data_IF_951663918849
#
_entry.id   IF_951663918849
#
_cell.length_a   1.000
_cell.length_b   1.000
_cell.length_c   1.000
_cell.angle_alpha   90.00
_cell.angle_beta   90.00
_cell.angle_gamma   90.00
#
_symmetry.space_group_name_H-M   'P 1'
#
loop_
_entity.id
_entity.type
_entity.pdbx_description
1 polymer ?
#
# COMPACT_ATOMS: atom_id res chain seq x y z
N UNK A 1 48.84 -2.07 18.32
CA UNK A 1 47.44 -3.02 17.66
C UNK A 1 45.99 -2.84 18.52
N UNK A 2 45.35 -2.46 16.92
CA UNK A 2 44.04 -1.79 17.06
C UNK A 2 43.04 -3.44 17.48
N UNK A 3 42.40 -2.32 18.25
CA UNK A 3 41.16 -3.50 19.21
C UNK A 3 40.15 -3.86 18.39
N UNK A 4 40.06 -5.39 17.66
CA UNK A 4 39.11 -5.66 16.51
C UNK A 4 37.85 -5.92 17.74
N UNK A 5 37.01 -5.40 17.29
CA UNK A 5 35.14 -5.19 17.90
C UNK A 5 35.41 -7.53 18.60
N UNK A 6 34.47 -7.43 19.31
CA UNK A 6 34.51 -8.76 19.68
C UNK A 6 32.82 -9.06 19.75
N UNK A 7 32.21 -7.82 19.88
CA UNK A 7 30.10 -8.22 19.86
C UNK A 7 30.29 -7.87 18.77
N UNK A 8 28.88 -8.45 18.38
CA UNK A 8 28.33 -9.12 17.34
C UNK A 8 26.74 -8.16 18.01
N UNK A 9 26.04 -7.55 16.71
CA UNK A 9 24.88 -7.00 16.71
C UNK A 9 23.71 -8.05 16.77
N UNK A 10 23.03 -8.04 17.69
CA UNK A 10 21.67 -8.99 18.30
C UNK A 10 20.79 -8.99 16.71
N UNK A 11 20.08 -9.76 16.71
CA UNK A 11 18.85 -10.24 15.77
C UNK A 11 18.06 -8.69 16.01
N UNK A 12 17.98 -8.35 14.87
CA UNK A 12 17.11 -6.82 14.37
C UNK A 12 15.98 -7.67 13.73
N UNK A 13 14.40 -7.27 14.36
CA UNK A 13 13.29 -6.90 12.73
C UNK A 13 13.48 -5.51 12.07
N UNK A 14 13.09 -6.09 10.92
CA UNK A 14 12.83 -5.46 9.74
C UNK A 14 11.34 -5.48 9.41
N UNK A 15 10.44 -4.19 9.45
CA UNK A 15 9.38 -4.50 8.51
C UNK A 15 9.41 -3.26 7.46
N UNK A 16 8.97 -4.04 6.61
CA UNK A 16 8.69 -3.11 5.03
C UNK A 16 7.73 -3.23 4.65
N UNK A 17 6.97 -2.38 3.71
CA UNK A 17 5.58 -2.28 3.14
C UNK A 17 5.66 -1.82 1.68
N UNK A 18 5.78 -2.40 0.82
CA UNK A 18 5.41 -1.54 -0.67
C UNK A 18 3.44 -2.19 -1.43
N UNK A 19 3.56 -1.11 -2.02
CA UNK A 19 1.78 -0.65 -2.54
C UNK A 19 2.22 -0.96 -4.03
N UNK A 20 1.62 -2.03 -4.59
CA UNK A 20 2.03 -2.17 -5.90
C UNK A 20 1.16 -0.84 -7.03
N UNK A 21 2.31 0.09 -7.63
CA UNK A 21 1.59 0.73 -8.32
C UNK A 21 0.39 0.33 -9.51
N UNK A 22 0.98 -0.60 -9.96
CA UNK A 22 -0.01 -1.34 -11.22
C UNK A 22 0.20 -2.80 -11.08
N UNK A 23 -0.56 -3.87 -12.03
CA UNK A 23 -0.60 -4.88 -11.94
C UNK A 23 0.98 -5.12 -12.82
N UNK A 24 1.69 -6.20 -12.89
CA UNK A 24 2.93 -7.00 -13.17
C UNK A 24 3.10 -7.92 -14.25
N UNK A 25 3.44 -8.16 -14.96
CA UNK A 25 2.98 -9.80 -15.59
C UNK A 25 4.12 -10.92 -15.42
N UNK A 26 5.35 -9.94 -14.38
CA UNK A 26 5.96 -11.25 -13.60
C UNK A 26 6.85 -10.61 -13.22
N UNK A 27 7.28 -11.49 -11.96
CA UNK A 27 7.69 -11.21 -10.77
C UNK A 27 9.71 -10.11 -11.53
N UNK A 28 10.04 -10.35 -12.39
CA UNK A 28 10.96 -9.92 -12.27
C UNK A 28 11.23 -8.58 -13.73
N UNK A 29 9.79 -7.82 -13.96
CA UNK A 29 8.79 -6.76 -14.52
C UNK A 29 9.20 -5.77 -12.98
N UNK A 30 8.19 -6.45 -11.85
CA UNK A 30 8.12 -5.55 -10.48
C UNK A 30 9.70 -5.48 -10.32
N UNK A 31 10.87 -6.23 -9.94
CA UNK A 31 12.16 -6.45 -9.61
C UNK A 31 12.59 -5.15 -9.69
N UNK A 32 12.51 -5.40 -11.37
CA UNK A 32 13.08 -4.00 -11.99
C UNK A 32 12.17 -2.94 -12.45
N UNK A 33 10.98 -2.41 -11.86
CA UNK A 33 10.72 -1.36 -12.24
C UNK A 33 11.42 -0.38 -11.50
N UNK A 34 11.44 1.05 -11.96
CA UNK A 34 11.95 1.97 -11.59
C UNK A 34 11.12 2.67 -9.87
N UNK A 35 9.90 2.26 -9.63
CA UNK A 35 9.13 2.09 -8.55
C UNK A 35 9.42 1.28 -7.22
N UNK A 36 9.60 0.25 -7.80
CA UNK A 36 10.21 -0.90 -6.64
C UNK A 36 11.46 -0.50 -6.44
N UNK A 37 12.95 -0.31 -7.28
CA UNK A 37 13.99 0.08 -7.04
C UNK A 37 14.51 1.57 -6.21
N UNK A 38 13.72 2.43 -6.05
CA UNK A 38 13.30 3.07 -5.55
C UNK A 38 13.25 3.62 -4.43
N UNK A 39 12.12 2.77 -4.12
CA UNK A 39 11.31 1.98 -2.77
C UNK A 39 12.10 1.21 -1.71
N UNK A 40 13.28 -0.02 -2.90
CA UNK A 40 14.28 -0.28 -2.08
C UNK A 40 15.68 0.22 -1.66
N UNK A 41 15.61 1.40 -2.43
CA UNK A 41 17.21 2.10 -2.64
C UNK A 41 17.61 2.31 -3.91
N UNK A 42 18.13 3.37 -4.27
CA UNK A 42 19.23 4.05 -5.50
C UNK A 42 19.75 4.68 -4.65
N UNK A 43 21.45 4.77 -5.25
CA UNK A 43 22.32 5.59 -4.62
C UNK A 43 21.89 7.56 -4.67
N UNK A 44 21.12 7.89 -5.15
CA UNK A 44 20.37 8.89 -5.08
C UNK A 44 19.53 9.29 -4.01
N UNK A 45 18.90 8.38 -3.48
CA UNK A 45 17.40 8.34 -2.99
C UNK A 45 17.96 8.19 -1.51
N UNK A 46 18.97 7.26 -1.13
CA UNK A 46 19.23 6.73 0.18
C UNK A 46 19.73 7.83 0.84
N UNK A 47 19.58 7.66 2.02
CA UNK A 47 20.44 8.68 2.81
C UNK A 47 21.94 8.32 3.46
N UNK A 48 22.79 8.93 3.97
CA UNK A 48 23.63 8.26 4.57
C UNK A 48 23.45 7.68 6.06
N UNK A 49 24.51 7.33 6.59
CA UNK A 49 24.56 6.39 7.69
C UNK A 49 25.15 7.18 8.55
N UNK A 50 26.17 8.39 7.94
CA UNK A 50 25.98 9.11 9.51
C UNK A 50 26.69 10.43 8.59
N UNK A 51 26.33 11.81 9.29
CA UNK A 51 27.00 12.94 8.69
C UNK A 51 26.98 13.79 10.07
N UNK A 52 28.46 14.75 9.76
CA UNK A 52 29.34 15.30 10.67
C UNK A 52 28.80 16.86 10.86
N UNK A 53 27.84 17.12 9.66
CA UNK A 53 26.68 18.58 9.28
C UNK A 53 25.73 18.43 10.37
N UNK A 54 25.38 19.29 11.36
CA UNK A 54 23.94 19.39 11.78
C UNK A 54 23.05 20.33 10.91
N UNK A 55 21.95 19.22 10.88
CA UNK A 55 20.60 19.51 10.28
C UNK A 55 20.62 18.32 8.78
N UNK A 56 22.04 17.87 8.82
CA UNK A 56 21.41 16.85 7.26
C UNK A 56 20.76 15.00 8.12
N UNK A 57 20.08 15.17 7.09
CA UNK A 57 18.88 14.02 7.27
C UNK A 57 19.99 12.47 6.84
N UNK A 58 20.16 11.95 7.82
CA UNK A 58 20.63 10.62 8.02
C UNK A 58 19.79 9.11 7.09
N UNK A 59 20.11 8.31 7.46
CA UNK A 59 19.19 7.08 6.72
C UNK A 59 17.91 6.85 8.04
N UNK A 60 18.27 7.11 9.24
CA UNK A 60 16.97 7.03 10.04
C UNK A 60 15.83 8.46 9.74
N UNK A 61 16.19 8.81 8.71
CA UNK A 61 15.05 9.82 8.15
C UNK A 61 14.89 9.22 7.03
N UNK A 62 15.24 8.72 6.33
CA UNK A 62 14.91 8.43 5.09
C UNK A 62 13.59 7.19 5.03
N UNK A 63 13.32 6.63 4.16
CA UNK A 63 12.01 6.11 3.37
C UNK A 63 11.95 4.67 2.86
N UNK A 64 13.61 4.51 2.37
CA UNK A 64 13.52 3.37 1.78
C UNK A 64 13.62 1.80 2.57
N UNK A 65 13.82 0.84 1.87
CA UNK A 65 14.39 -0.34 2.94
C UNK A 65 15.49 -0.27 3.17
N UNK A 66 16.55 0.31 2.65
CA UNK A 66 18.04 0.35 2.64
C UNK A 66 18.22 1.29 3.69
N UNK A 67 17.25 2.41 3.74
CA UNK A 67 17.70 3.47 5.05
C UNK A 67 16.97 3.01 6.30
N UNK A 68 15.79 2.12 6.07
CA UNK A 68 15.07 1.28 7.21
C UNK A 68 16.31 0.40 7.85
N UNK A 69 17.01 -0.41 7.29
CA UNK A 69 17.54 -1.45 7.75
C UNK A 69 19.20 -0.86 8.26
N UNK A 70 19.81 0.32 7.49
CA UNK A 70 20.83 1.42 8.43
C UNK A 70 20.44 1.78 9.35
N UNK A 71 19.03 2.02 9.65
CA UNK A 71 18.93 2.99 11.05
C UNK A 71 18.43 2.07 11.97
N UNK A 72 18.20 0.95 11.89
CA UNK A 72 17.60 -0.15 12.87
C UNK A 72 19.34 -1.22 13.03
N UNK A 73 19.82 -0.91 12.67
CA UNK A 73 21.24 -1.22 12.72
C UNK A 73 21.65 -0.43 14.25
N UNK A 74 22.12 -0.67 15.18
CA UNK A 74 22.53 -0.22 16.43
C UNK A 74 23.76 0.48 16.31
N UNK A 75 23.70 2.02 16.61
CA UNK A 75 24.72 3.20 16.34
C UNK A 75 26.43 2.71 16.82
N UNK A 76 26.30 1.98 18.30
CA UNK A 76 27.50 1.37 18.93
C UNK A 76 27.56 -0.15 18.69
N UNK A 77 28.74 -0.56 18.69
CA UNK A 77 28.93 -2.31 18.33
C UNK A 77 29.36 -2.57 19.68
N UNK A 78 30.02 -1.48 21.06
CA UNK A 78 30.32 -2.21 22.02
C UNK A 78 29.54 -1.31 23.71
N UNK A 79 29.55 -2.11 23.91
CA UNK A 79 28.39 -1.92 25.36
C UNK A 79 29.40 -1.43 26.56
N UNK A 80 31.07 -1.61 26.37
CA UNK A 80 31.86 -0.98 26.97
C UNK A 80 32.40 0.50 26.63
N UNK A 81 33.10 0.83 28.09
CA UNK A 81 33.37 2.28 27.82
C UNK A 81 34.66 2.64 28.20
N UNK A 82 35.34 3.55 27.39
CA UNK A 82 34.58 4.14 26.46
C UNK A 82 34.12 3.25 25.17
N UNK A 83 32.92 3.89 24.52
CA UNK A 83 32.68 2.98 23.26
C UNK A 83 33.61 2.97 22.00
N UNK A 84 34.05 1.94 21.37
CA UNK A 84 34.73 2.09 20.46
C UNK A 84 34.36 1.73 19.45
N UNK A 85 33.09 1.61 18.48
CA UNK A 85 32.71 1.38 17.24
C UNK A 85 31.71 1.82 17.35
N UNK A 86 31.20 2.77 16.21
CA UNK A 86 30.24 3.79 15.76
C UNK A 86 30.30 3.23 14.40
N UNK A 87 28.81 3.14 14.00
CA UNK A 87 28.66 2.87 12.81
C UNK A 87 28.84 4.38 11.94
N UNK A 88 29.15 4.31 10.77
CA UNK A 88 29.64 5.62 9.52
C UNK A 88 29.06 5.32 8.39
N UNK A 89 29.56 4.32 7.59
CA UNK A 89 28.77 3.97 6.22
C UNK A 89 28.45 2.54 5.86
N UNK A 90 27.49 2.54 4.85
CA UNK A 90 26.63 1.26 4.66
C UNK A 90 27.30 0.95 3.06
N UNK A 91 27.57 -0.33 2.58
CA UNK A 91 27.19 -0.46 0.94
C UNK A 91 27.50 -1.97 0.96
N UNK A 92 27.75 -2.39 -0.26
CA UNK A 92 28.22 -4.00 -0.80
C UNK A 92 29.69 -3.84 -1.10
N UNK A 93 29.88 -2.95 -2.34
CA UNK A 93 31.47 -2.87 -2.69
C UNK A 93 31.89 -1.49 -2.36
N UNK A 94 31.06 -0.75 -2.32
CA UNK A 94 31.69 0.58 -1.93
C UNK A 94 30.44 1.30 -0.65
N UNK A 95 31.12 2.49 -0.47
CA UNK A 95 29.74 2.96 0.48
C UNK A 95 29.05 3.97 -0.26
N UNK A 96 27.77 4.06 0.38
CA UNK A 96 26.64 4.88 -0.05
C UNK A 96 25.85 3.98 -1.21
N UNK A 97 25.94 2.44 -1.12
CA UNK A 97 25.23 1.15 -2.03
C UNK A 97 24.02 1.24 -1.70
N UNK A 98 23.41 1.05 -2.22
CA UNK A 98 21.86 0.59 -1.89
C UNK A 98 22.01 -0.98 -1.04
N UNK A 99 21.05 -1.45 -1.09
CA UNK A 99 20.34 -3.20 -1.29
C UNK A 99 20.65 -3.09 -2.55
N UNK A 100 20.96 -4.51 -2.56
CA UNK A 100 20.75 -4.96 -4.23
C UNK A 100 20.12 -5.76 -4.84
N UNK A 101 19.65 -5.80 -6.01
CA UNK A 101 18.59 -6.91 -6.37
C UNK A 101 18.45 -7.70 -6.66
N UNK A 102 18.61 -8.89 -6.83
CA UNK A 102 19.01 -9.86 -7.50
C UNK A 102 17.84 -10.62 -8.09
N UNK A 103 17.61 -10.89 -9.53
CA UNK A 103 16.83 -10.68 -10.37
C UNK A 103 17.17 -11.31 -11.78
N UNK A 104 16.01 -12.46 -12.61
CA UNK A 104 16.37 -12.22 -13.83
C UNK A 104 14.90 -12.77 -14.89
N UNK A 105 14.93 -12.21 -15.87
CA UNK A 105 14.25 -13.03 -16.97
C UNK A 105 13.67 -14.41 -16.61
N UNK A 106 12.30 -14.43 -16.07
CA UNK A 106 11.29 -15.60 -15.91
C UNK A 106 11.64 -16.30 -14.44
N UNK A 107 12.57 -15.82 -13.66
CA UNK A 107 12.41 -15.81 -12.17
C UNK A 107 10.98 -15.53 -11.91
N UNK A 108 10.99 -16.34 -10.74
CA UNK A 108 9.98 -16.03 -9.84
C UNK A 108 10.18 -15.35 -8.55
N UNK A 109 11.16 -15.59 -8.34
CA UNK A 109 11.63 -14.67 -6.95
C UNK A 109 12.50 -13.07 -7.17
N UNK A 110 12.78 -12.93 -5.77
CA UNK A 110 13.62 -11.58 -5.69
C UNK A 110 14.35 -12.10 -4.71
N UNK A 111 15.67 -12.06 -4.72
CA UNK A 111 16.30 -11.86 -4.00
C UNK A 111 17.08 -10.74 -3.57
N UNK A 112 17.20 -10.27 -2.19
CA UNK A 112 17.48 -9.20 -1.54
C UNK A 112 19.21 -9.32 -1.59
N UNK A 113 20.21 -8.69 -1.52
CA UNK A 113 21.41 -8.68 -0.99
C UNK A 113 22.05 -7.63 0.11
N UNK A 114 22.35 -8.05 0.67
CA UNK A 114 22.21 -7.35 2.07
C UNK A 114 23.61 -6.26 2.14
N UNK A 115 23.85 -5.28 2.59
CA UNK A 115 24.88 -4.30 3.09
C UNK A 115 25.80 -4.33 4.26
N UNK A 116 26.89 -4.29 3.98
CA UNK A 116 27.98 -4.48 4.76
C UNK A 116 27.86 -2.87 5.79
N UNK A 117 28.16 -3.22 7.56
CA UNK A 117 27.91 -1.74 8.28
C UNK A 117 29.52 -1.05 8.07
N UNK A 118 29.99 -0.52 7.92
CA UNK A 118 31.26 -0.16 8.38
C UNK A 118 31.21 0.80 9.58
N UNK A 119 32.11 0.35 10.28
CA UNK A 119 32.54 0.73 11.90
C UNK A 119 33.98 1.69 11.78
N UNK A 120 33.61 2.58 12.75
CA UNK A 120 35.11 3.88 12.84
C UNK A 120 35.43 3.85 14.14
N UNK A 121 36.44 3.91 15.07
CA UNK A 121 36.95 4.14 16.17
C UNK A 121 36.53 5.91 16.37
N UNK A 122 36.34 5.92 15.75
CA UNK A 122 35.96 7.79 15.86
C UNK A 122 35.58 8.59 14.53
N UNK A 123 34.30 9.38 14.93
CA UNK A 123 33.52 9.67 13.60
C UNK A 123 34.33 10.87 13.37
N UNK A 124 35.13 11.63 13.80
CA UNK A 124 35.85 12.51 13.35
C UNK A 124 36.94 12.55 13.34
N UNK A 125 38.21 12.10 11.87
CA UNK A 125 38.83 11.50 11.88
C UNK A 125 39.05 9.95 11.78
N UNK A 126 38.30 8.94 11.41
CA UNK A 126 38.68 7.54 11.52
C UNK A 126 40.08 7.23 11.48
N UNK A 127 40.11 6.19 12.47
CA UNK A 127 41.85 5.88 12.11
C UNK A 127 41.71 3.99 11.86
N UNK A 128 40.63 3.71 12.24
CA UNK A 128 40.46 2.05 12.23
C UNK A 128 39.17 2.18 11.78
N UNK A 129 38.82 0.79 10.81
CA UNK A 129 37.88 0.45 10.12
C UNK A 129 37.60 -1.04 10.70
N UNK A 130 35.97 -1.31 10.79
CA UNK A 130 36.13 -2.66 10.90
C UNK A 130 34.58 -2.55 10.40
N UNK A 131 34.25 -3.73 9.45
CA UNK A 131 33.50 -3.79 8.95
C UNK A 131 32.02 -5.51 9.52
N UNK A 132 31.36 -5.00 9.56
CA UNK A 132 30.15 -5.89 9.68
C UNK A 132 29.58 -6.87 8.90
N UNK A 133 29.32 -7.99 8.94
CA UNK A 133 28.29 -8.83 7.63
C UNK A 133 27.31 -9.02 8.10
N UNK A 134 25.72 -9.02 7.72
CA UNK A 134 24.44 -9.59 7.84
C UNK A 134 24.24 -10.94 6.85
N UNK A 135 22.83 -11.60 8.10
CA UNK A 135 22.64 -13.03 7.07
C UNK A 135 20.89 -12.74 7.23
N UNK A 136 20.06 -12.65 7.17
CA UNK A 136 19.02 -13.25 6.92
C UNK A 136 18.82 -14.56 7.70
N UNK A 137 18.10 -13.98 9.34
CA UNK A 137 17.75 -15.22 9.97
C UNK A 137 16.10 -16.14 9.39
N UNK A 138 15.38 -15.06 9.12
CA UNK A 138 13.82 -15.38 9.18
C UNK A 138 13.47 -14.23 8.15
N UNK A 139 12.50 -14.56 6.95
CA UNK A 139 12.17 -13.52 5.98
C UNK A 139 10.70 -14.43 5.85
N UNK A 140 9.80 -13.42 5.81
CA UNK A 140 8.05 -13.89 5.92
C UNK A 140 7.32 -12.66 4.83
N UNK A 141 7.28 -12.93 3.70
CA UNK A 141 6.53 -12.15 2.89
C UNK A 141 4.86 -12.33 3.12
N UNK A 142 4.03 -11.55 3.27
CA UNK A 142 2.78 -11.42 2.65
C UNK A 142 2.28 -10.42 1.79
N UNK A 143 1.38 -11.23 0.93
CA UNK A 143 0.62 -10.43 -0.06
C UNK A 143 -0.46 -10.05 -0.30
N UNK A 144 -1.34 -9.11 -0.28
CA UNK A 144 -2.91 -8.86 0.05
C UNK A 144 -3.01 -7.56 -0.34
N UNK A 145 -4.08 -8.00 -1.57
CA UNK A 145 -4.78 -7.08 -2.53
C UNK A 145 -6.10 -6.63 -1.19
N UNK A 146 -5.25 -4.70 -2.03
CA UNK A 146 -6.35 -3.99 -1.21
C UNK A 146 -7.98 -4.11 -1.69
N UNK A 147 -8.38 -5.45 -1.59
CA UNK A 147 -9.81 -5.81 -2.05
C UNK A 147 -10.49 -7.16 -0.97
N UNK A 148 -10.84 -6.47 0.07
CA UNK A 148 -11.49 -6.84 0.92
C UNK A 148 -12.40 -6.46 1.56
N UNK A 149 -12.63 -5.00 1.40
CA UNK A 149 -14.19 -4.52 1.83
C UNK A 149 -15.10 -4.53 0.50
N UNK A 150 -15.43 -6.04 0.27
CA UNK A 150 -16.72 -6.08 -0.53
C UNK A 150 -18.13 -5.49 -0.24
N UNK A 151 -18.75 -4.73 -0.75
CA UNK A 151 -20.05 -4.43 -0.93
C UNK A 151 -20.98 -4.57 -1.59
N UNK A 152 -22.19 -4.85 -1.42
CA UNK A 152 -23.40 -4.67 -2.11
C UNK A 152 -23.68 -3.52 -2.53
N UNK A 153 -23.33 -2.87 -3.53
CA UNK A 153 -24.02 -1.65 -4.43
C UNK A 153 -24.15 -1.99 -5.82
N UNK A 154 -24.95 -2.66 -5.95
CA UNK A 154 -25.79 -2.68 -7.02
C UNK A 154 -26.91 -2.46 -7.44
N UNK A 155 -27.36 -1.78 -8.36
CA UNK A 155 -28.72 -0.83 -8.38
C UNK A 155 -28.54 0.76 -8.33
N UNK A 156 -27.30 1.26 -8.78
CA UNK A 156 -27.29 1.86 -7.90
C UNK A 156 -26.72 3.10 -9.04
N UNK A 157 -27.01 4.28 -8.77
CA UNK A 157 -26.66 5.30 -9.64
C UNK A 157 -25.61 6.71 -8.79
N UNK A 158 -24.46 6.58 -9.55
CA UNK A 158 -23.30 6.99 -9.45
C UNK A 158 -22.69 8.78 -9.80
N UNK A 159 -22.62 9.89 -9.10
CA UNK A 159 -21.91 10.89 -9.90
C UNK A 159 -20.28 11.07 -9.40
N UNK A 160 -20.06 11.48 -10.70
CA UNK A 160 -18.44 11.73 -10.65
C UNK A 160 -18.10 12.89 -10.53
N UNK A 161 -17.48 13.88 -9.76
CA UNK A 161 -16.78 15.09 -9.85
C UNK A 161 -15.47 14.64 -9.21
N UNK A 162 -14.66 15.83 -10.33
CA UNK A 162 -13.07 16.01 -9.85
C UNK A 162 -13.03 17.54 -8.84
N UNK A 163 -11.83 17.33 -8.34
CA UNK A 163 -11.60 18.12 -7.40
C UNK A 163 -10.14 19.09 -7.49
N UNK A 164 -9.82 20.54 -7.92
CA UNK A 164 -8.17 20.13 -7.96
C UNK A 164 -7.90 20.77 -6.49
N UNK A 165 -6.99 20.54 -6.10
CA UNK A 165 -6.20 21.31 -5.43
C UNK A 165 -4.82 21.51 -5.44
N UNK A 166 -3.93 22.89 -5.08
CA UNK A 166 -3.14 23.58 -5.24
C UNK A 166 -1.47 22.89 -3.83
N UNK A 167 -0.40 23.24 -4.31
CA UNK A 167 0.61 22.96 -3.05
C UNK A 167 0.20 22.75 -2.09
N UNK A 168 -0.67 23.55 -1.18
CA UNK A 168 -1.28 23.71 0.07
C UNK A 168 -2.18 22.84 0.61
N UNK A 169 -2.86 22.15 -0.48
CA UNK A 169 -4.11 21.05 -0.17
C UNK A 169 -5.35 22.12 0.30
N UNK A 170 -5.43 23.11 -0.60
CA UNK A 170 -6.90 23.96 -0.12
C UNK A 170 -7.52 23.40 -1.55
N UNK A 171 -8.10 22.48 -1.48
CA UNK A 171 -9.49 22.44 -2.42
C UNK A 171 -10.43 22.94 -3.26
N UNK A 172 -10.56 23.60 -4.34
CA UNK A 172 -11.87 23.49 -4.98
C UNK A 172 -13.20 22.87 -4.79
N UNK A 173 -14.51 23.39 -4.92
CA UNK A 173 -15.58 22.37 -4.94
C UNK A 173 -15.40 21.45 -6.20
N UNK A 174 -16.41 19.90 -5.42
CA UNK A 174 -16.27 19.14 -7.11
C UNK A 174 -16.95 19.50 -8.16
N UNK A 175 -16.40 19.56 -9.23
CA UNK A 175 -16.82 19.96 -10.11
C UNK A 175 -16.97 18.75 -11.25
N UNK A 176 -18.67 19.41 -11.67
CA UNK A 176 -19.11 18.16 -12.39
C UNK A 176 -19.49 18.26 -13.80
N UNK A 177 -19.43 17.42 -14.65
CA UNK A 177 -19.57 17.30 -16.13
C UNK A 177 -20.76 16.69 -16.67
N UNK A 178 -21.28 17.50 -17.39
CA UNK A 178 -22.72 16.69 -18.53
C UNK A 178 -22.85 15.35 -18.66
N UNK A 179 -21.69 14.17 -18.35
CA UNK A 179 -21.78 12.92 -19.20
C UNK A 179 -21.09 12.36 -17.83
N UNK A 180 -21.57 12.57 -16.49
CA UNK A 180 -20.66 12.27 -15.10
C UNK A 180 -21.44 11.16 -14.49
N UNK A 181 -22.50 10.67 -14.94
CA UNK A 181 -23.15 9.76 -14.71
C UNK A 181 -23.55 8.27 -14.76
N UNK A 182 -23.10 7.18 -13.93
CA UNK A 182 -23.11 6.26 -14.13
C UNK A 182 -23.94 5.06 -13.12
N UNK A 183 -24.50 4.26 -13.66
CA UNK A 183 -25.61 3.37 -13.35
C UNK A 183 -24.76 1.66 -13.52
N UNK A 184 -25.25 1.17 -11.69
CA UNK A 184 -24.40 -0.24 -11.80
C UNK A 184 -25.95 -1.11 -12.21
N UNK A 185 -26.12 -1.70 -12.46
CA UNK A 185 -27.27 -2.53 -12.73
C UNK A 185 -27.22 -3.57 -12.43
N UNK A 186 -28.17 -4.14 -11.62
CA UNK A 186 -28.43 -6.16 -10.71
C UNK A 186 -27.41 -6.50 -11.46
N UNK A 187 -27.50 -7.03 -12.67
CA UNK A 187 -27.00 -8.10 -13.32
C UNK A 187 -25.46 -8.17 -12.72
N UNK A 188 -25.06 -6.61 -12.49
CA UNK A 188 -23.54 -7.18 -12.02
C UNK A 188 -23.34 -7.12 -10.49
N UNK A 189 -24.47 -7.23 -9.49
CA UNK A 189 -24.50 -7.77 -8.24
C UNK A 189 -23.10 -8.84 -7.79
N UNK A 190 -22.94 -10.01 -8.62
CA UNK A 190 -22.07 -10.65 -8.47
C UNK A 190 -20.74 -10.21 -8.36
N UNK A 191 -20.43 -9.27 -9.27
CA UNK A 191 -19.39 -8.60 -9.68
C UNK A 191 -18.62 -7.12 -9.34
N UNK A 192 -17.43 -7.46 -9.07
CA UNK A 192 -16.58 -6.30 -8.78
C UNK A 192 -16.42 -5.39 -10.19
N UNK A 193 -17.56 -4.35 -9.47
CA UNK A 193 -17.99 -3.23 -10.02
C UNK A 193 -16.66 -2.14 -10.24
N UNK A 194 -15.97 -1.40 -11.30
CA UNK A 194 -15.13 -0.54 -11.04
C UNK A 194 -15.63 0.50 -12.43
N UNK A 195 -15.33 2.23 -11.51
CA UNK A 195 -15.70 3.23 -12.56
C UNK A 195 -14.12 3.73 -13.64
N UNK A 196 -14.43 3.55 -15.00
CA UNK A 196 -13.40 4.31 -15.21
C UNK A 196 -13.57 5.28 -15.59
N UNK A 197 -12.72 6.78 -15.46
CA UNK A 197 -12.93 7.81 -15.59
C UNK A 197 -11.74 8.39 -16.54
N UNK A 198 -12.11 8.91 -17.85
CA UNK A 198 -11.38 9.74 -18.92
C UNK A 198 -11.31 11.29 -18.71
N UNK A 199 -10.47 11.92 -18.16
CA UNK A 199 -9.98 13.36 -18.54
C UNK A 199 -9.75 13.82 -19.72
N UNK A 200 -10.83 14.50 -20.72
CA UNK A 200 -11.13 14.77 -21.86
C UNK A 200 -9.51 15.81 -22.06
N UNK A 201 -8.66 16.10 -23.37
CA UNK A 201 -7.65 16.88 -23.21
C UNK A 201 -8.33 18.45 -23.06
N UNK A 202 -9.62 18.34 -23.59
CA UNK A 202 -10.10 20.25 -23.83
C UNK A 202 -10.25 20.77 -21.98
N UNK A 203 -10.44 19.43 -21.48
CA UNK A 203 -10.53 19.87 -20.06
C UNK A 203 -9.17 20.43 -18.82
N UNK A 204 -9.10 21.73 -19.31
CA UNK A 204 -7.82 22.18 -18.49
C UNK A 204 -8.22 22.08 -17.05
N UNK A 205 -6.70 21.92 -16.55
CA UNK A 205 -7.41 22.49 -14.76
C UNK A 205 -7.07 23.97 -14.55
N UNK A 206 -7.59 24.64 -13.80
CA UNK A 206 -7.12 26.10 -12.99
C UNK A 206 -5.76 26.37 -13.48
N UNK A 207 -5.61 27.90 -13.50
CA UNK A 207 -4.22 27.90 -13.58
C UNK A 207 -3.18 27.37 -12.37
N UNK A 208 -3.78 27.66 -11.11
CA UNK A 208 -3.44 27.71 -9.69
C UNK A 208 -3.31 26.33 -9.20
N UNK A 209 -3.72 25.10 -9.87
CA UNK A 209 -4.28 23.31 -9.67
C UNK A 209 -2.55 22.68 -9.86
N UNK A 210 -2.93 22.26 -8.93
CA UNK A 210 -1.56 21.27 -8.82
C UNK A 210 -1.79 19.45 -8.75
N UNK A 211 -2.50 19.18 -8.31
CA UNK A 211 -3.45 18.38 -7.93
C UNK A 211 -4.28 18.19 -8.40
N UNK A 212 -5.33 17.02 -7.99
CA UNK A 212 -6.49 16.62 -8.45
C UNK A 212 -6.77 15.38 -7.90
N UNK A 213 -8.28 15.05 -7.13
CA UNK A 213 -8.99 13.69 -6.93
C UNK A 213 -10.03 13.92 -7.11
N UNK A 214 -10.74 12.34 -7.48
CA UNK A 214 -11.51 12.80 -8.05
C UNK A 214 -12.92 12.27 -6.57
N UNK A 215 -14.27 12.91 -6.46
CA UNK A 215 -15.48 12.60 -6.06
C UNK A 215 -16.56 11.99 -6.23
N UNK A 216 -16.88 10.50 -5.70
CA UNK A 216 -17.60 9.91 -6.20
C UNK A 216 -19.30 10.04 -5.17
N UNK A 217 -20.22 10.44 -5.50
CA UNK A 217 -21.70 10.57 -4.99
C UNK A 217 -23.08 9.99 -5.29
N UNK A 218 -23.05 8.95 -4.63
CA UNK A 218 -24.65 7.94 -4.68
C UNK A 218 -25.67 8.88 -5.26
N UNK A 219 -26.61 8.54 -6.06
CA UNK A 219 -27.79 9.55 -5.69
C UNK A 219 -28.61 9.32 -4.39
N UNK A 220 -29.63 10.25 -4.29
CA UNK A 220 -29.91 10.99 -3.21
C UNK A 220 -31.27 10.03 -2.45
N UNK A 221 -31.46 8.94 -2.84
CA UNK A 221 -32.20 7.62 -2.09
C UNK A 221 -31.66 7.19 -1.17
N UNK A 222 -32.40 7.19 -0.12
CA UNK A 222 -31.39 5.95 0.80
C UNK A 222 -31.45 4.75 0.48
N UNK A 223 -30.79 3.80 0.49
CA UNK A 223 -30.46 2.56 -0.08
C UNK A 223 -30.08 1.71 1.22
N UNK A 224 -30.94 0.74 1.86
CA UNK A 224 -30.28 0.09 2.78
C UNK A 224 -30.13 -1.55 1.57
N UNK A 225 -29.10 -2.26 1.95
CA UNK A 225 -29.17 -3.70 1.29
C UNK A 225 -29.16 -4.55 2.48
N UNK A 226 -30.26 -5.74 2.30
CA UNK A 226 -30.49 -6.57 3.06
C UNK A 226 -29.60 -8.05 2.48
N UNK A 227 -29.25 -8.92 2.95
CA UNK A 227 -29.14 -10.03 2.31
C UNK A 227 -29.10 -10.96 3.22
N UNK A 228 -29.56 -12.78 2.51
CA UNK A 228 -29.63 -13.31 3.91
C UNK A 228 -29.41 -14.83 2.97
N UNK A 229 -28.70 -15.93 3.71
CA UNK A 229 -28.20 -17.10 3.18
C UNK A 229 -29.37 -18.11 3.55
N UNK A 230 -30.12 -17.89 4.31
CA UNK A 230 -31.01 -18.80 4.84
C UNK A 230 -32.55 -18.43 4.80
N UNK A 231 -32.92 -19.40 3.80
CA UNK A 231 -34.64 -19.01 3.81
C UNK A 231 -35.26 -20.32 4.00
N UNK A 232 -36.05 -20.83 4.32
CA UNK A 232 -37.40 -22.03 4.51
C UNK A 232 -38.63 -21.29 3.82
N UNK A 233 -38.76 -23.16 2.70
CA UNK A 233 -40.19 -22.42 2.47
C UNK A 233 -41.23 -23.47 3.24
N UNK A 234 -42.47 -22.85 3.35
CA UNK A 234 -43.20 -23.60 4.39
C UNK A 234 -44.59 -24.36 2.70
N UNK A 235 -44.26 -25.95 2.67
CA UNK A 235 -44.74 -26.77 2.08
C UNK A 235 -45.96 -26.55 2.37
N UNK A 236 -46.72 -25.99 3.19
CA UNK A 236 -48.65 -25.83 3.24
C UNK A 236 -49.17 -24.68 2.62
N UNK A 237 -48.60 -23.69 3.27
CA UNK A 237 -49.02 -22.13 2.82
C UNK A 237 -48.33 -21.52 1.48
N UNK A 238 -46.94 -22.26 0.80
CA UNK A 238 -45.64 -21.54 0.16
C UNK A 238 -45.56 -20.27 -0.20
N UNK A 239 -45.48 -20.03 1.30
CA UNK A 239 -44.42 -18.68 1.80
C UNK A 239 -43.48 -18.83 2.11
N UNK A 240 -42.56 -18.30 1.63
CA UNK A 240 -40.99 -18.28 1.89
C UNK A 240 -40.71 -17.28 2.98
N UNK A 241 -39.71 -17.93 3.88
CA UNK A 241 -39.37 -16.93 5.03
C UNK A 241 -37.78 -17.19 4.99
N UNK A 242 -37.26 -15.48 5.11
CA UNK A 242 -36.02 -15.44 5.38
C UNK A 242 -35.35 -15.08 6.61
N UNK A 243 -34.31 -15.56 7.29
CA UNK A 243 -33.67 -15.55 8.33
C UNK A 243 -32.79 -14.50 8.24
N UNK A 244 -33.27 -13.14 9.01
CA UNK A 244 -32.51 -12.36 9.07
C UNK A 244 -31.66 -11.92 10.59
N UNK A 245 -30.55 -11.38 10.12
CA UNK A 245 -29.46 -11.67 11.30
C UNK A 245 -28.66 -10.19 11.66
N UNK A 246 -28.49 -9.82 12.45
CA UNK A 246 -27.77 -8.18 13.02
C UNK A 246 -28.95 -7.83 12.53
N UNK A 247 -28.00 -6.26 11.97
CA UNK A 247 -28.23 -5.00 11.40
C UNK A 247 -29.36 -5.20 10.14
N UNK A 248 -29.55 -6.55 9.58
CA UNK A 248 -30.07 -6.49 8.85
C UNK A 248 -32.19 -6.77 9.02
N UNK A 249 -32.31 -7.25 10.32
CA UNK A 249 -33.81 -7.35 11.12
C UNK A 249 -33.92 -5.90 11.28
N UNK A 250 -33.26 -4.72 11.29
CA UNK A 250 -33.23 -2.88 11.83
C UNK A 250 -33.84 -2.57 10.42
N UNK A 251 -33.25 -3.30 9.02
CA UNK A 251 -33.57 -2.68 7.64
C UNK A 251 -35.18 -2.92 7.40
N UNK A 252 -35.81 -3.64 7.74
CA UNK A 252 -37.15 -4.27 7.24
C UNK A 252 -38.02 -4.16 8.46
N UNK A 253 -39.34 -3.36 7.78
CA UNK A 253 -40.40 -2.86 8.55
C UNK A 253 -41.67 -3.68 7.97
N UNK A 254 -43.18 -3.62 8.22
CA UNK A 254 -44.02 -4.70 7.67
C UNK A 254 -44.54 -3.72 6.59
N UNK A 255 -45.14 -3.94 5.61
CA UNK A 255 -45.41 -2.98 4.21
C UNK A 255 -44.42 -2.83 3.60
N UNK A 256 -43.07 -2.91 3.70
CA UNK A 256 -42.25 -2.64 3.11
C UNK A 256 -42.10 -3.35 1.15
N UNK A 257 -41.69 -2.64 0.42
CA UNK A 257 -41.27 -3.53 -1.11
C UNK A 257 -39.74 -3.15 -1.22
N UNK A 258 -39.37 -4.68 -1.30
CA UNK A 258 -37.92 -4.99 -1.96
C UNK A 258 -37.58 -5.12 -3.59
N UNK A 259 -36.84 -4.86 -3.52
CA UNK A 259 -35.69 -5.18 -4.94
C UNK A 259 -34.91 -6.77 -4.76
N UNK A 260 -35.45 -7.33 -5.45
CA UNK A 260 -34.68 -8.91 -5.49
C UNK A 260 -33.41 -8.51 -6.35
N UNK A 261 -31.90 -8.80 -6.13
CA UNK A 261 -31.68 -8.46 -7.67
C UNK A 261 -30.29 -9.70 -7.12
N UNK A 262 -30.47 -10.63 -6.64
CA UNK A 262 -30.03 -11.85 -6.76
C UNK A 262 -30.71 -13.46 -5.65
N UNK A 263 -31.26 -14.29 -6.63
CA UNK A 263 -31.96 -15.58 -6.45
C UNK A 263 -30.91 -16.69 -6.41
N UNK A 264 -32.15 -17.60 -5.96
CA UNK A 264 -31.40 -18.90 -5.84
C UNK A 264 -30.27 -19.68 -7.64
N UNK A 265 -31.27 -19.24 -8.67
CA UNK A 265 -30.66 -18.91 -9.58
C UNK A 265 -28.99 -17.79 -10.51
N UNK A 266 -29.14 -17.33 -9.24
CA UNK A 266 -27.96 -16.10 -9.42
C UNK A 266 -28.46 -14.98 -9.39
N UNK A 267 -27.55 -13.68 -10.06
CA UNK A 267 -27.63 -12.42 -10.49
C UNK A 267 -28.90 -12.20 -11.32
N UNK A 268 -29.99 -11.14 -10.99
CA UNK A 268 -31.06 -10.96 -12.05
C UNK A 268 -30.18 -9.89 -12.88
N UNK A 269 -30.70 -10.13 -14.02
CA UNK A 269 -30.18 -9.08 -14.87
C UNK A 269 -30.89 -7.59 -15.12
N UNK A 270 -32.14 -8.31 -14.25
CA UNK A 270 -33.11 -6.82 -14.42
C UNK A 270 -33.51 -6.80 -12.72
N UNK A 271 -33.51 -5.92 -12.01
CA UNK A 271 -34.54 -5.45 -10.76
C UNK A 271 -35.52 -6.19 -11.19
N UNK A 272 -35.94 -7.74 -9.73
CA UNK A 272 -37.25 -7.53 -9.50
C UNK A 272 -38.15 -7.00 -8.61
N UNK A 273 -39.40 -6.91 -8.41
CA UNK A 273 -39.66 -6.64 -7.38
C UNK A 273 -40.77 -7.87 -6.57
#
# INVERSE_FOLDING_TARGET
SGNTPSETTVSTDIIFSYVLPQSFNSVYELATSVDFQEKIGIASNIKPVYSSHPGDETSCQGSTLTDTINCAIPNILDSSQPTSWTKFESGISAANQPLGIITSPGSNTIGIELIAMRRVDATNNPTQNAYEYFSWNFAEVSFQKISDTRSLHSNRDYEIGIIYMDNFNRSSTALVSPNNSEHIPCGFSDQKNSIRVTIPTQQKPPYWATKYKFAIKPSRENYETIYTSIYFIDPTTNETYFLLEGENQRKVETGDRYIVKVDTQGPLLRCSY
#
